data_IF_049415360219
#
_entry.id   IF_049415360219
#
_cell.length_a   1.000
_cell.length_b   1.000
_cell.length_c   1.000
_cell.angle_alpha   90.00
_cell.angle_beta   90.00
_cell.angle_gamma   90.00
#
_symmetry.space_group_name_H-M   'P 1'
#
loop_
_entity.id
_entity.type
_entity.pdbx_description
1 polymer ?
#
# COMPACT_ATOMS: atom_id res chain seq x y z
N UNK A 1 -12.48 -14.03 -30.49
CA UNK A 1 -11.17 -14.11 -29.69
C UNK A 1 -10.53 -12.79 -29.07
N UNK A 2 -10.91 -13.07 -27.47
CA UNK A 2 -10.52 -12.23 -26.93
C UNK A 2 -9.10 -13.10 -25.90
N UNK A 3 -7.78 -12.23 -26.33
CA UNK A 3 -6.69 -12.52 -25.80
C UNK A 3 -6.27 -10.76 -25.39
N UNK A 4 -6.08 -10.82 -24.09
CA UNK A 4 -5.62 -11.18 -22.69
C UNK A 4 -4.72 -9.94 -22.28
N UNK A 5 -5.40 -9.44 -21.02
CA UNK A 5 -5.06 -8.57 -20.04
C UNK A 5 -5.42 -9.60 -18.82
N UNK A 6 -4.31 -10.09 -17.95
CA UNK A 6 -4.63 -10.11 -16.33
C UNK A 6 -4.18 -8.50 -16.27
N UNK A 7 -5.57 -7.65 -16.12
CA UNK A 7 -5.42 -6.88 -15.20
C UNK A 7 -4.88 -7.53 -14.18
N UNK A 8 -3.91 -7.09 -13.44
CA UNK A 8 -3.65 -7.21 -11.82
C UNK A 8 -4.67 -6.76 -11.17
N UNK A 9 -5.14 -8.01 -10.22
CA UNK A 9 -6.20 -7.11 -9.43
C UNK A 9 -6.19 -6.23 -9.05
N UNK A 10 -6.63 -4.84 -9.35
CA UNK A 10 -6.08 -3.84 -8.51
C UNK A 10 -6.81 -3.59 -7.05
N UNK A 11 -7.81 -4.31 -6.68
CA UNK A 11 -9.04 -4.51 -5.85
C UNK A 11 -8.59 -5.53 -4.90
N UNK A 12 -7.17 -6.33 -5.07
CA UNK A 12 -7.29 -7.32 -4.03
C UNK A 12 -6.51 -6.99 -3.28
N UNK A 13 -5.13 -6.49 -3.63
CA UNK A 13 -3.51 -5.72 -3.28
C UNK A 13 -3.98 -4.74 -2.30
N UNK A 14 -4.56 -3.73 -2.94
CA UNK A 14 -4.92 -2.53 -2.56
C UNK A 14 -5.47 -2.76 -1.08
N UNK A 15 -6.74 -3.51 -1.28
CA UNK A 15 -7.46 -4.23 0.45
C UNK A 15 -6.78 -4.95 1.41
N UNK A 16 -5.47 -5.62 0.69
CA UNK A 16 -5.16 -6.25 1.72
C UNK A 16 -4.16 -5.57 2.39
N UNK A 17 -3.38 -5.14 2.20
CA UNK A 17 -2.70 -3.62 2.60
C UNK A 17 -3.60 -2.96 3.49
N UNK A 18 -4.86 -2.53 2.80
CA UNK A 18 -5.71 -1.53 4.25
C UNK A 18 -6.05 -2.09 4.88
N UNK A 19 -6.36 -3.50 4.27
CA UNK A 19 -6.99 -4.78 5.99
C UNK A 19 -5.81 -5.07 6.99
N UNK A 20 -4.37 -4.83 6.33
CA UNK A 20 -3.07 -4.89 7.47
C UNK A 20 -3.08 -3.92 7.96
N UNK A 21 -2.84 -3.03 7.40
CA UNK A 21 -2.76 -1.86 8.06
C UNK A 21 -4.23 -0.78 9.28
N UNK A 22 -5.22 -1.63 9.04
CA UNK A 22 -6.27 -1.48 9.75
C UNK A 22 -5.95 -2.29 11.36
N UNK A 23 -5.29 -3.80 10.69
CA UNK A 23 -5.11 -4.74 11.80
C UNK A 23 -3.89 -4.24 12.73
N UNK A 24 -3.20 -3.31 11.95
CA UNK A 24 -1.87 -3.27 13.09
C UNK A 24 -2.27 -2.29 14.29
N UNK A 25 -1.87 -2.59 15.20
CA UNK A 25 -1.67 -1.83 16.67
C UNK A 25 -0.81 -0.86 16.61
N UNK A 26 0.13 -1.12 15.58
CA UNK A 26 1.26 -0.71 15.67
C UNK A 26 1.49 1.43 15.21
N UNK A 27 0.25 1.68 15.05
CA UNK A 27 -0.08 2.87 13.88
C UNK A 27 -1.03 3.50 14.89
N UNK A 28 -1.10 4.62 15.15
CA UNK A 28 -2.58 5.12 15.66
C UNK A 28 -3.62 5.33 14.42
N UNK A 29 -4.83 5.85 14.89
CA UNK A 29 -6.18 6.18 13.95
C UNK A 29 -5.78 6.80 13.07
N UNK A 30 -4.80 7.93 13.44
CA UNK A 30 -4.52 9.51 12.21
C UNK A 30 -3.71 8.68 11.46
N UNK A 31 -2.55 8.11 11.53
CA UNK A 31 -1.52 7.58 10.48
C UNK A 31 -2.13 6.78 9.65
N UNK A 32 -3.26 5.28 10.38
CA UNK A 32 -3.63 4.38 9.69
C UNK A 32 -4.53 5.21 8.42
N UNK A 33 -5.58 6.00 9.01
CA UNK A 33 -6.30 6.89 7.88
C UNK A 33 -5.56 7.50 6.71
N UNK A 34 -4.02 8.37 7.04
CA UNK A 34 -3.79 8.99 6.19
C UNK A 34 -2.55 8.01 5.30
N UNK A 35 -2.47 6.73 5.79
CA UNK A 35 -1.99 5.59 5.04
C UNK A 35 -2.61 5.26 4.11
N UNK A 36 -4.33 4.70 4.66
CA UNK A 36 -4.73 4.35 3.68
C UNK A 36 -5.79 5.66 2.32
N UNK A 37 -5.25 6.67 2.82
CA UNK A 37 -5.61 7.88 1.74
C UNK A 37 -4.66 7.88 1.24
N UNK A 38 -3.19 7.92 1.50
CA UNK A 38 -2.36 8.16 0.19
C UNK A 38 -1.98 6.70 -0.25
N UNK A 39 -1.78 5.85 0.26
CA UNK A 39 -2.56 4.27 -1.06
C UNK A 39 -3.19 4.55 -1.60
N UNK A 40 -4.77 4.73 -1.40
CA UNK A 40 -6.16 4.58 -2.65
C UNK A 40 -5.67 5.56 -3.25
N UNK A 41 -5.16 6.84 -2.84
CA UNK A 41 -4.52 7.89 -3.96
C UNK A 41 -3.54 7.50 -5.33
N UNK A 42 -2.36 7.19 -4.84
CA UNK A 42 -0.81 6.48 -4.64
C UNK A 42 -0.91 5.40 -5.81
N UNK A 43 -2.13 3.94 -5.23
CA UNK A 43 -2.07 2.81 -5.47
C UNK A 43 -2.23 2.86 -6.83
N UNK A 44 -3.41 3.33 -7.78
CA UNK A 44 -3.55 3.37 -8.81
C UNK A 44 -2.63 4.07 -9.99
N UNK A 45 -2.18 4.95 -9.48
CA UNK A 45 -1.27 5.88 -11.05
C UNK A 45 0.72 5.26 -10.64
N UNK A 46 1.23 5.10 -9.46
CA UNK A 46 2.27 5.53 -8.87
C UNK A 46 3.08 3.88 -8.34
N UNK A 47 1.70 2.89 -7.88
CA UNK A 47 2.39 1.51 -7.74
C UNK A 47 2.18 0.71 -8.41
N UNK A 48 3.00 0.11 -9.75
CA UNK A 48 2.84 -1.42 -10.26
C UNK A 48 4.02 -1.85 -9.39
N UNK A 49 4.84 -1.66 -8.92
CA UNK A 49 5.60 -2.70 -8.43
C UNK A 49 6.12 -1.94 -6.83
N UNK A 50 6.65 -3.23 -5.93
CA UNK A 50 7.10 -2.60 -4.66
C UNK A 50 8.40 -1.62 -4.52
N UNK A 51 8.99 -1.89 -5.87
CA UNK A 51 10.62 -0.90 -6.33
C UNK A 51 10.15 0.34 -6.44
N UNK A 52 9.03 0.15 -6.97
CA UNK A 52 8.63 1.91 -7.08
C UNK A 52 8.23 2.15 -5.88
N UNK A 53 7.43 1.59 -5.13
CA UNK A 53 7.21 1.88 -3.93
C UNK A 53 8.03 2.37 -2.92
N UNK A 54 9.28 1.86 -2.64
CA UNK A 54 10.21 1.64 -1.82
C UNK A 54 11.38 3.49 -2.52
N UNK A 55 11.16 3.83 -3.25
CA UNK A 55 11.73 4.61 -4.13
C UNK A 55 11.00 5.74 -4.05
N UNK A 56 9.70 6.59 -3.43
CA UNK A 56 8.87 6.93 -3.10
C UNK A 56 8.85 7.25 -1.79
N UNK A 57 9.15 8.47 -1.89
CA UNK A 57 9.14 9.26 0.04
C UNK A 57 8.13 9.56 0.11
N UNK A 58 7.76 8.86 1.53
CA UNK A 58 6.50 9.20 2.31
C UNK A 58 6.52 10.76 2.66
N UNK A 59 5.11 11.13 3.05
CA UNK A 59 4.73 12.60 3.67
C UNK A 59 5.88 11.98 5.12
N UNK A 60 5.79 13.14 5.94
CA UNK A 60 6.35 13.01 6.88
C UNK A 60 5.74 12.36 8.21
N UNK A 61 4.72 12.70 8.50
CA UNK A 61 3.73 12.00 9.41
C UNK A 61 3.59 10.49 9.25
N UNK A 62 3.62 10.06 7.74
CA UNK A 62 3.73 8.17 7.58
C UNK A 62 5.19 8.06 8.04
N UNK A 63 6.22 8.86 7.80
CA UNK A 63 7.63 8.38 7.85
C UNK A 63 7.95 7.27 9.04
N UNK A 64 7.85 7.90 10.08
CA UNK A 64 8.01 6.51 11.26
C UNK A 64 6.75 5.35 11.00
N UNK A 65 6.01 5.36 10.38
CA UNK A 65 5.27 4.49 10.49
C UNK A 65 5.45 3.76 8.62
N UNK A 66 5.98 4.00 8.06
CA UNK A 66 6.38 3.82 6.57
C UNK A 66 6.89 2.02 6.53
N UNK A 67 8.19 2.74 7.61
CA UNK A 67 8.99 1.35 7.40
C UNK A 67 7.61 -0.24 7.95
N UNK A 68 6.89 0.11 8.80
CA UNK A 68 6.02 -0.82 9.36
C UNK A 68 4.46 -1.09 7.43
N UNK A 69 4.58 -0.03 7.18
CA UNK A 69 4.13 -0.44 6.04
C UNK A 69 3.93 -1.06 4.69
N UNK A 70 5.71 -0.49 4.36
CA UNK A 70 6.52 -1.46 3.67
C UNK A 70 6.83 -2.95 4.43
N UNK A 71 6.86 -3.05 5.37
CA UNK A 71 7.04 -4.79 5.56
C UNK A 71 5.67 -5.00 5.92
N UNK A 72 4.34 -4.70 5.83
CA UNK A 72 2.77 -5.15 5.66
C UNK A 72 3.09 -5.75 3.87
N UNK A 73 3.36 -4.60 2.95
CA UNK A 73 3.28 -4.66 1.77
C UNK A 73 4.26 -5.79 1.42
N UNK A 74 5.33 -6.18 1.81
CA UNK A 74 6.30 -7.21 1.21
C UNK A 74 5.84 -8.22 1.80
N UNK A 75 5.12 -8.41 2.86
CA UNK A 75 4.60 -9.69 3.83
C UNK A 75 3.41 -9.99 2.63
N UNK A 76 2.33 -9.16 1.96
CA UNK A 76 1.35 -9.66 1.00
C UNK A 76 2.07 -9.92 -0.30
N UNK A 77 3.44 -9.66 -0.47
CA UNK A 77 3.67 -9.95 -2.07
C UNK A 77 4.81 -11.15 -1.81
N UNK A 78 4.59 -12.02 -0.83
CA UNK A 78 5.06 -13.24 -0.60
C UNK A 78 4.51 -14.43 -0.73
#
# INVERSE_FOLDING_TARGET
MALGTVTLGTTSADKQIIIAIENTELMPDDAKRAVKDYIKDSFNDLWNTFEELIEIQPPDGLLEYWDIVLQIIQSLMT
#
